data_IF_212182268014
#
_entry.id   IF_212182268014
#
_cell.length_a   1.000
_cell.length_b   1.000
_cell.length_c   1.000
_cell.angle_alpha   90.00
_cell.angle_beta   90.00
_cell.angle_gamma   90.00
#
_symmetry.space_group_name_H-M   'P 1'
#
loop_
_entity.id
_entity.type
_entity.pdbx_description
1 polymer ?
#
# COMPACT_ATOMS: atom_id res chain seq x y z
N UNK A 1 20.07 -26.01 -41.65
CA UNK A 1 18.39 -25.18 -41.18
C UNK A 1 18.84 -23.96 -40.11
N UNK A 2 20.12 -23.41 -40.35
CA UNK A 2 20.29 -21.86 -39.56
C UNK A 2 20.30 -20.98 -39.94
N UNK A 3 20.27 -21.10 -42.08
CA UNK A 3 20.00 -19.40 -42.17
C UNK A 3 18.91 -18.95 -42.30
N UNK A 4 17.70 -19.57 -41.83
CA UNK A 4 16.24 -18.84 -41.57
C UNK A 4 16.27 -18.03 -40.82
N UNK A 5 17.02 -17.95 -39.46
CA UNK A 5 17.16 -17.50 -38.38
C UNK A 5 17.59 -16.52 -38.54
N UNK A 6 18.86 -16.23 -39.22
CA UNK A 6 19.46 -14.86 -39.10
C UNK A 6 18.92 -13.77 -40.32
N UNK A 7 18.05 -14.45 -41.00
CA UNK A 7 17.52 -13.46 -41.76
C UNK A 7 16.35 -13.23 -41.25
N UNK A 8 15.45 -13.13 -40.19
CA UNK A 8 14.57 -13.02 -39.60
C UNK A 8 15.15 -11.66 -38.70
N UNK A 9 16.56 -12.17 -37.91
CA UNK A 9 17.15 -10.75 -36.92
C UNK A 9 17.85 -9.78 -38.19
N UNK A 10 18.60 -10.05 -38.92
CA UNK A 10 18.85 -9.13 -40.11
C UNK A 10 17.49 -8.17 -40.66
N UNK A 11 16.27 -9.23 -40.59
CA UNK A 11 14.81 -8.06 -40.96
C UNK A 11 14.55 -7.24 -40.26
N UNK A 12 14.47 -7.60 -38.64
CA UNK A 12 14.09 -7.22 -37.12
C UNK A 12 15.37 -5.84 -36.94
N UNK A 13 16.45 -5.94 -37.76
CA UNK A 13 17.19 -4.95 -37.41
C UNK A 13 17.36 -3.84 -38.63
N UNK A 14 16.82 -4.19 -39.57
CA UNK A 14 16.56 -3.25 -40.48
C UNK A 14 15.61 -2.42 -40.45
N UNK A 15 14.51 -3.04 -40.10
CA UNK A 15 13.62 -2.31 -39.24
C UNK A 15 13.08 -1.19 -37.72
N UNK A 16 14.20 -1.67 -37.30
CA UNK A 16 15.00 -1.06 -35.98
C UNK A 16 15.94 0.43 -36.48
N UNK A 17 16.65 -0.23 -37.49
CA UNK A 17 17.43 1.17 -37.99
C UNK A 17 16.52 2.03 -38.84
N UNK A 18 15.42 1.49 -39.53
CA UNK A 18 14.83 2.57 -39.81
C UNK A 18 13.68 3.28 -38.86
N UNK A 19 13.49 3.20 -38.18
CA UNK A 19 13.05 3.39 -36.97
C UNK A 19 13.69 4.65 -35.87
N UNK A 20 14.70 4.12 -35.72
CA UNK A 20 15.46 4.99 -35.19
C UNK A 20 16.63 6.08 -36.35
N UNK A 21 16.28 5.87 -37.58
CA UNK A 21 16.49 6.89 -38.44
C UNK A 21 15.70 7.99 -38.42
N UNK A 22 14.10 7.42 -38.78
CA UNK A 22 13.26 8.56 -38.86
C UNK A 22 13.12 9.17 -37.31
N UNK A 23 13.24 8.80 -36.19
CA UNK A 23 13.33 9.67 -35.03
C UNK A 23 14.53 10.48 -34.95
N UNK A 24 15.56 10.04 -35.77
CA UNK A 24 16.92 11.27 -35.84
C UNK A 24 16.73 12.28 -36.87
N UNK A 25 15.48 11.97 -37.87
CA UNK A 25 15.78 12.80 -38.97
C UNK A 25 14.49 13.96 -38.22
N UNK A 26 13.56 13.47 -37.59
CA UNK A 26 12.93 14.28 -36.58
C UNK A 26 13.40 14.98 -35.79
N UNK A 27 13.91 14.59 -34.94
CA UNK A 27 15.24 15.39 -34.24
C UNK A 27 15.98 16.59 -34.67
N UNK A 28 16.42 16.59 -35.97
CA UNK A 28 17.08 16.94 -36.56
C UNK A 28 16.22 18.20 -37.66
N UNK A 29 15.40 18.18 -37.60
CA UNK A 29 14.23 18.95 -38.19
C UNK A 29 14.06 19.54 -37.14
N UNK A 30 13.51 19.22 -36.15
CA UNK A 30 13.22 19.82 -34.71
C UNK A 30 14.38 20.89 -34.47
N UNK A 31 15.61 20.66 -34.64
CA UNK A 31 16.57 21.23 -34.40
C UNK A 31 16.89 22.73 -35.51
N UNK A 32 16.50 22.50 -36.51
CA UNK A 32 16.32 23.33 -37.86
C UNK A 32 15.78 24.97 -37.39
N UNK A 33 16.43 25.86 -36.66
CA UNK A 33 15.81 27.34 -36.52
C UNK A 33 15.35 28.16 -37.14
N UNK A 34 15.93 27.94 -38.85
CA UNK A 34 15.88 28.55 -39.88
C UNK A 34 15.11 29.07 -40.33
N UNK A 35 13.29 29.28 -40.25
CA UNK A 35 12.10 29.36 -40.75
C UNK A 35 11.82 30.46 -40.05
N UNK A 36 11.12 31.58 -40.41
CA UNK A 36 10.45 32.74 -40.04
C UNK A 36 9.06 32.28 -39.68
N UNK A 37 8.70 30.79 -39.07
CA UNK A 37 7.64 30.45 -38.42
C UNK A 37 7.96 29.00 -37.82
N UNK A 38 9.52 29.24 -36.82
CA UNK A 38 9.95 28.23 -36.30
C UNK A 38 8.78 28.14 -34.73
N UNK A 39 8.14 27.12 -34.55
CA UNK A 39 7.17 26.96 -33.22
C UNK A 39 8.02 26.06 -32.23
N UNK A 40 8.48 26.17 -31.29
CA UNK A 40 9.12 25.10 -30.32
C UNK A 40 8.25 23.80 -30.36
N UNK A 41 9.25 22.82 -30.14
CA UNK A 41 8.47 21.72 -29.75
C UNK A 41 7.56 21.36 -28.69
N UNK A 42 6.66 20.60 -28.56
CA UNK A 42 6.23 20.10 -27.12
C UNK A 42 7.95 19.84 -26.03
N UNK A 43 7.32 20.16 -24.97
CA UNK A 43 8.03 19.85 -24.09
C UNK A 43 7.88 18.40 -23.31
N UNK A 44 6.62 18.12 -23.77
CA UNK A 44 6.18 16.32 -23.17
C UNK A 44 5.28 15.66 -24.60
N UNK A 45 5.58 14.73 -24.76
CA UNK A 45 4.61 13.90 -25.64
C UNK A 45 5.23 13.62 -26.61
N UNK A 46 4.36 12.80 -27.53
CA UNK A 46 4.85 12.12 -29.14
C UNK A 46 5.96 12.76 -29.67
N UNK A 47 5.44 14.26 -30.23
CA UNK A 47 6.50 15.29 -30.38
C UNK A 47 7.57 15.80 -30.29
N UNK A 48 7.78 15.84 -29.11
CA UNK A 48 8.92 16.34 -28.42
C UNK A 48 10.63 15.95 -28.66
N UNK A 49 11.54 16.29 -28.39
CA UNK A 49 12.77 16.22 -28.75
C UNK A 49 12.63 15.07 -27.73
N UNK A 50 12.73 15.06 -26.75
CA UNK A 50 13.05 14.18 -25.61
C UNK A 50 12.42 12.70 -25.74
N UNK A 51 11.30 12.69 -26.88
CA UNK A 51 10.57 11.60 -26.28
C UNK A 51 11.58 10.75 -28.09
N UNK A 52 11.56 11.75 -28.86
CA UNK A 52 12.30 11.34 -30.10
C UNK A 52 13.67 10.65 -29.75
N UNK A 53 14.69 11.20 -28.85
CA UNK A 53 15.53 10.27 -28.16
C UNK A 53 15.41 9.44 -27.19
N UNK A 54 14.63 9.19 -26.97
CA UNK A 54 13.58 7.84 -26.19
C UNK A 54 13.96 6.83 -27.05
N UNK A 55 12.95 7.22 -28.06
CA UNK A 55 12.74 6.14 -29.23
C UNK A 55 13.87 5.72 -30.19
N UNK A 56 14.87 6.64 -29.85
CA UNK A 56 16.38 6.01 -30.43
C UNK A 56 16.90 4.89 -29.71
N UNK A 57 16.96 6.07 -28.66
CA UNK A 57 17.69 4.89 -27.06
C UNK A 57 17.10 3.62 -27.34
N UNK A 58 16.35 3.55 -27.11
CA UNK A 58 14.98 2.26 -27.27
C UNK A 58 15.56 0.91 -28.41
N UNK A 59 15.53 1.85 -29.55
CA UNK A 59 15.77 1.02 -30.72
C UNK A 59 17.39 0.50 -31.39
N UNK A 60 18.02 1.56 -30.34
CA UNK A 60 19.48 1.04 -30.09
C UNK A 60 19.78 0.32 -29.42
N UNK A 61 18.82 0.08 -28.54
CA UNK A 61 19.16 -1.15 -27.22
C UNK A 61 19.02 -2.56 -28.11
N UNK A 62 17.70 -2.60 -28.84
CA UNK A 62 16.85 -3.42 -29.28
C UNK A 62 18.06 -3.83 -30.77
N UNK A 63 18.39 -2.93 -31.34
CA UNK A 63 19.52 -3.66 -32.68
C UNK A 63 20.85 -3.98 -31.83
N UNK A 64 21.23 -3.64 -30.65
CA UNK A 64 22.64 -4.33 -29.95
C UNK A 64 22.26 -5.55 -29.35
N UNK A 65 21.30 -6.14 -29.25
CA UNK A 65 20.74 -7.18 -28.49
C UNK A 65 20.58 -8.39 -30.29
N UNK A 66 19.78 -7.72 -30.90
CA UNK A 66 20.02 -8.40 -32.68
C UNK A 66 21.43 -8.61 -33.17
N UNK A 67 22.22 -7.64 -32.90
CA UNK A 67 23.99 -7.99 -33.50
C UNK A 67 24.55 -9.38 -32.46
N UNK A 68 23.84 -9.19 -31.33
CA UNK A 68 24.51 -10.21 -30.16
C UNK A 68 23.85 -11.43 -30.38
N UNK A 69 22.66 -11.36 -31.44
CA UNK A 69 21.64 -13.11 -31.77
C UNK A 69 22.62 -13.20 -32.81
N UNK A 70 23.00 -12.73 -33.77
CA UNK A 70 23.62 -12.78 -35.15
C UNK A 70 24.90 -12.96 -34.71
N UNK A 71 26.07 -12.84 -34.10
CA UNK A 71 26.69 -12.86 -33.53
C UNK A 71 26.87 -14.41 -33.16
N UNK A 72 25.65 -14.91 -32.18
CA UNK A 72 25.75 -16.27 -31.86
C UNK A 72 25.60 -17.45 -32.72
N UNK A 73 24.07 -16.72 -33.58
CA UNK A 73 23.69 -17.63 -34.55
C UNK A 73 25.27 -17.45 -35.60
N UNK A 74 26.54 -16.74 -36.05
CA UNK A 74 27.43 -17.17 -36.76
C UNK A 74 28.60 -17.31 -36.33
N UNK A 75 28.62 -18.17 -34.83
CA UNK A 75 29.36 -18.66 -34.27
C UNK A 75 28.76 -20.16 -34.50
N UNK A 76 27.74 -21.03 -34.60
CA UNK A 76 27.10 -21.76 -34.77
C UNK A 76 27.49 -22.33 -36.36
N UNK A 77 27.51 -21.51 -37.28
CA UNK A 77 27.75 -21.87 -38.66
C UNK A 77 28.96 -22.64 -38.61
N UNK A 78 28.67 -24.12 -39.40
CA UNK A 78 29.62 -25.05 -39.64
C UNK A 78 30.96 -24.02 -41.05
N UNK A 79 32.47 -24.64 -40.22
CA UNK A 79 33.36 -23.51 -40.94
C UNK A 79 33.64 -23.64 -42.76
N UNK A 80 33.39 -22.56 -43.17
CA UNK A 80 33.38 -22.23 -44.58
C UNK A 80 33.35 -20.79 -44.92
N UNK A 81 33.43 -20.27 -46.82
CA UNK A 81 32.95 -18.96 -46.93
C UNK A 81 32.06 -18.55 -46.82
N UNK A 82 30.90 -19.39 -46.31
CA UNK A 82 29.24 -18.44 -46.21
C UNK A 82 29.74 -17.98 -44.05
N UNK A 83 30.54 -18.45 -43.57
CA UNK A 83 30.85 -17.91 -41.96
C UNK A 83 31.13 -16.78 -42.05
N UNK A 84 31.98 -16.46 -43.45
CA UNK A 84 32.89 -15.50 -43.62
C UNK A 84 32.19 -14.18 -43.62
N UNK A 85 31.25 -14.48 -45.01
CA UNK A 85 30.06 -13.35 -45.15
C UNK A 85 29.17 -13.33 -44.09
N UNK A 86 28.87 -13.81 -43.20
CA UNK A 86 27.70 -13.33 -42.54
C UNK A 86 28.45 -12.59 -41.04
N UNK A 87 29.92 -13.06 -40.93
CA UNK A 87 30.36 -12.64 -39.84
C UNK A 87 30.99 -11.19 -40.15
N UNK A 88 31.34 -10.98 -41.62
CA UNK A 88 31.44 -9.52 -42.44
C UNK A 88 30.40 -8.65 -42.02
N UNK A 89 29.26 -9.03 -42.47
CA UNK A 89 28.05 -8.14 -41.92
C UNK A 89 27.93 -8.08 -40.55
N UNK A 90 28.24 -9.30 -39.66
CA UNK A 90 27.39 -8.76 -38.33
C UNK A 90 28.55 -7.43 -37.72
N UNK A 91 30.04 -7.27 -38.45
CA UNK A 91 30.99 -6.09 -38.00
C UNK A 91 30.31 -5.28 -38.71
N UNK A 92 29.50 -4.90 -40.16
CA UNK A 92 29.32 -3.79 -40.67
C UNK A 92 28.11 -3.29 -39.80
N UNK A 93 26.82 -4.17 -38.93
CA UNK A 93 26.35 -4.00 -37.79
C UNK A 93 26.62 -3.16 -37.03
N UNK A 94 27.50 -4.33 -36.20
CA UNK A 94 28.02 -3.43 -35.08
C UNK A 94 28.75 -2.30 -35.28
N UNK A 95 28.99 -1.75 -36.52
CA UNK A 95 30.01 -0.24 -37.22
C UNK A 95 28.45 0.58 -36.95
N UNK A 96 27.55 0.34 -37.41
CA UNK A 96 26.38 0.48 -37.85
C UNK A 96 25.85 1.37 -36.51
N UNK A 97 25.53 0.32 -35.70
CA UNK A 97 24.89 0.57 -34.05
C UNK A 97 26.02 1.59 -33.40
N UNK A 98 27.36 1.69 -33.34
CA UNK A 98 28.17 2.11 -33.23
C UNK A 98 28.06 3.84 -33.57
N UNK A 99 27.86 3.94 -35.24
CA UNK A 99 27.59 5.70 -34.94
C UNK A 99 26.52 6.04 -35.28
N UNK A 100 25.55 5.08 -35.08
CA UNK A 100 24.23 5.44 -34.47
C UNK A 100 24.11 6.03 -33.12
N UNK A 101 24.64 5.60 -31.93
CA UNK A 101 25.03 6.18 -30.56
C UNK A 101 25.57 6.84 -30.61
N UNK A 102 26.86 7.20 -31.45
CA UNK A 102 27.66 8.54 -31.78
C UNK A 102 26.46 9.72 -31.62
N UNK A 103 25.19 9.64 -32.98
CA UNK A 103 24.50 10.61 -33.46
C UNK A 103 23.65 10.64 -32.36
N UNK A 104 22.91 10.05 -31.64
CA UNK A 104 22.29 10.01 -30.70
C UNK A 104 22.78 10.72 -29.38
N UNK A 105 23.81 10.84 -29.00
CA UNK A 105 24.49 11.33 -27.50
C UNK A 105 24.75 12.63 -28.46
N UNK A 106 24.90 13.06 -29.76
CA UNK A 106 25.56 14.21 -30.42
C UNK A 106 23.71 15.43 -30.54
N UNK A 107 22.83 14.44 -30.99
CA UNK A 107 21.44 15.40 -31.24
C UNK A 107 20.72 15.35 -29.57
N UNK A 108 21.15 14.36 -28.95
CA UNK A 108 20.36 14.97 -27.72
C UNK A 108 21.14 16.12 -26.77
N UNK A 109 22.50 16.17 -27.03
CA UNK A 109 23.11 17.44 -26.15
C UNK A 109 22.76 18.46 -27.29
N UNK A 110 22.68 18.65 -28.77
CA UNK A 110 22.27 19.93 -29.16
C UNK A 110 20.71 20.13 -29.36
N UNK A 111 19.78 19.16 -28.78
CA UNK A 111 18.26 18.89 -28.31
C UNK A 111 18.06 19.70 -27.05
N UNK A 112 19.05 19.34 -26.08
CA UNK A 112 18.97 20.27 -24.56
C UNK A 112 19.75 21.55 -24.43
N UNK A 113 20.33 21.98 -25.71
CA UNK A 113 20.49 23.29 -25.87
C UNK A 113 19.52 23.96 -26.55
N UNK A 114 18.84 23.43 -27.67
CA UNK A 114 17.71 24.05 -27.94
C UNK A 114 16.75 24.14 -27.32
N UNK A 115 16.27 23.42 -26.49
CA UNK A 115 15.22 22.95 -25.28
C UNK A 115 15.43 24.82 -24.73
N UNK A 116 16.78 24.26 -23.95
CA UNK A 116 17.34 25.42 -23.13
C UNK A 116 16.93 27.29 -24.26
N UNK A 117 17.25 27.16 -25.29
CA UNK A 117 16.98 28.32 -26.01
C UNK A 117 15.79 28.55 -26.44
N UNK A 118 14.79 27.92 -26.68
CA UNK A 118 13.18 27.82 -26.36
C UNK A 118 13.16 28.68 -25.39
N UNK A 119 13.42 27.59 -24.66
CA UNK A 119 12.85 28.30 -23.07
C UNK A 119 13.21 29.44 -22.89
N UNK A 120 14.28 30.08 -23.22
CA UNK A 120 14.96 31.60 -22.91
C UNK A 120 14.09 32.68 -24.09
N UNK A 121 14.08 31.79 -25.24
CA UNK A 121 13.38 33.40 -26.22
C UNK A 121 11.71 32.85 -25.98
N UNK A 122 11.00 31.79 -25.78
CA UNK A 122 9.50 31.98 -25.31
C UNK A 122 9.19 32.87 -23.77
N UNK A 123 10.49 33.12 -23.34
CA UNK A 123 10.73 33.70 -21.91
C UNK A 123 9.82 35.02 -21.84
N UNK A 124 9.73 35.81 -23.12
CA UNK A 124 9.74 37.05 -23.51
C UNK A 124 8.02 37.93 -23.91
N UNK A 125 7.07 36.90 -24.55
CA UNK A 125 6.24 37.41 -25.39
C UNK A 125 5.27 36.51 -25.56
N UNK A 126 4.51 35.37 -24.60
CA UNK A 126 3.46 34.71 -24.56
C UNK A 126 3.31 34.21 -22.88
N UNK A 127 3.99 34.22 -21.76
CA UNK A 127 4.06 34.01 -20.45
C UNK A 127 2.74 34.50 -19.76
N UNK A 128 2.24 35.26 -19.95
CA UNK A 128 1.00 36.00 -18.57
C UNK A 128 -0.34 35.43 -18.75
N UNK A 129 -0.95 35.30 -19.94
CA UNK A 129 -2.38 34.60 -19.61
C UNK A 129 -2.62 32.86 -19.43
N UNK A 130 -2.14 32.47 -20.92
CA UNK A 130 -2.21 31.02 -20.48
C UNK A 130 -2.18 30.33 -19.51
N UNK A 131 -0.18 30.81 -18.66
CA UNK A 131 0.10 30.55 -17.26
C UNK A 131 -0.51 31.05 -16.43
N UNK A 132 -0.96 31.90 -16.56
CA UNK A 132 -2.13 32.60 -15.24
C UNK A 132 -3.26 31.13 -14.74
N UNK A 133 -3.59 30.75 -15.99
CA UNK A 133 -4.64 30.04 -15.75
C UNK A 133 -4.29 28.22 -15.42
N UNK A 134 -2.92 28.15 -16.54
CA UNK A 134 -2.55 26.63 -16.02
C UNK A 134 -1.86 27.23 -14.28
N UNK A 135 -1.73 28.05 -13.65
CA UNK A 135 -1.22 27.74 -12.84
C UNK A 135 -2.50 28.13 -11.36
N UNK A 136 -3.77 28.81 -12.12
CA UNK A 136 -4.83 28.87 -11.08
C UNK A 136 -5.60 27.36 -10.98
N UNK A 137 -5.64 26.79 -12.07
CA UNK A 137 -6.14 25.29 -11.85
C UNK A 137 -5.06 24.20 -11.07
N UNK A 138 -3.68 24.55 -11.33
CA UNK A 138 -3.01 24.02 -10.87
C UNK A 138 -2.73 23.98 -8.98
N UNK A 139 -3.35 25.28 -8.50
CA UNK A 139 -3.32 26.04 -7.22
C UNK A 139 -4.63 25.26 -6.61
N UNK A 140 -5.84 25.51 -7.64
CA UNK A 140 -7.18 24.59 -6.92
C UNK A 140 -7.13 22.92 -6.92
N UNK A 141 -6.41 22.56 -8.03
CA UNK A 141 -6.30 21.08 -7.51
C UNK A 141 -5.25 20.63 -6.28
N UNK A 142 -4.61 21.59 -6.16
CA UNK A 142 -3.52 21.75 -5.15
C UNK A 142 -4.61 21.67 -3.64
N UNK A 143 -5.76 22.03 -3.47
CA UNK A 143 -6.16 22.87 -2.49
C UNK A 143 -7.21 21.38 -2.33
N UNK A 144 -7.77 21.35 -3.40
CA UNK A 144 -8.19 19.65 -3.20
C UNK A 144 -8.14 18.52 -2.76
N UNK A 145 -6.71 18.14 -3.18
CA UNK A 145 -5.80 17.36 -3.02
C UNK A 145 -5.21 17.35 -1.29
N UNK A 146 -5.14 18.65 -0.91
CA UNK A 146 -5.14 19.12 0.65
C UNK A 146 -6.55 18.80 1.46
N UNK A 147 -7.71 19.44 1.24
CA UNK A 147 -8.34 18.88 1.50
C UNK A 147 -8.64 17.25 1.69
N UNK A 148 -8.45 16.65 0.72
CA UNK A 148 -8.91 14.96 0.36
C UNK A 148 -7.30 14.57 1.77
N UNK A 149 -6.57 14.97 1.83
CA UNK A 149 -5.45 14.87 2.74
C UNK A 149 -6.03 14.90 4.51
N UNK A 150 -6.39 16.20 4.52
CA UNK A 150 -7.15 16.29 6.06
C UNK A 150 -8.65 15.46 6.24
N UNK A 151 -9.21 14.51 5.17
CA UNK A 151 -10.44 14.27 5.28
C UNK A 151 -9.54 12.98 5.79
N UNK A 152 -8.75 12.54 4.82
CA UNK A 152 -8.46 11.14 5.66
C UNK A 152 -8.08 10.68 6.53
N UNK A 153 -7.20 11.61 7.10
CA UNK A 153 -6.49 11.52 8.64
C UNK A 153 -7.45 12.05 9.27
N UNK A 154 -8.36 12.70 9.14
CA UNK A 154 -10.05 12.40 9.90
C UNK A 154 -10.62 11.16 10.19
N UNK A 155 -10.53 10.33 8.74
CA UNK A 155 -11.26 9.19 8.70
C UNK A 155 -10.18 8.02 9.59
N UNK A 156 -8.76 8.19 9.25
CA UNK A 156 -7.89 7.44 10.05
C UNK A 156 -8.02 7.34 11.07
N UNK A 157 -8.05 9.24 11.95
CA UNK A 157 -8.35 8.84 13.42
C UNK A 157 -9.75 8.48 13.74
N UNK A 158 -10.60 8.59 13.21
CA UNK A 158 -12.21 7.75 13.74
C UNK A 158 -12.10 6.43 13.41
N UNK A 159 -11.37 5.73 12.19
CA UNK A 159 -11.35 4.28 12.42
C UNK A 159 -10.14 3.98 13.62
N UNK A 160 -9.13 4.49 13.87
CA UNK A 160 -8.19 4.08 15.30
C UNK A 160 -9.07 4.45 16.63
N UNK A 161 -10.00 5.71 16.50
CA UNK A 161 -11.11 5.24 17.70
C UNK A 161 -12.29 4.09 17.86
N UNK A 162 -12.32 4.05 16.70
CA UNK A 162 -13.47 3.01 16.38
C UNK A 162 -12.60 1.63 16.75
N UNK A 163 -11.41 1.10 16.11
CA UNK A 163 -10.94 0.05 16.44
C UNK A 163 -10.93 -0.04 17.81
N UNK A 164 -10.30 1.15 19.05
CA UNK A 164 -9.89 1.10 20.72
C UNK A 164 -11.47 0.41 20.57
N UNK A 165 -12.14 1.40 20.51
CA UNK A 165 -13.75 0.82 21.08
C UNK A 165 -14.51 -0.29 20.81
N UNK A 166 -13.99 -1.14 19.26
CA UNK A 166 -14.41 -2.55 19.24
C UNK A 166 -13.83 -3.79 19.84
N UNK A 167 -11.91 -3.57 20.24
CA UNK A 167 -11.02 -4.15 21.08
C UNK A 167 -11.99 -4.13 22.77
N UNK A 168 -12.30 -3.37 22.98
CA UNK A 168 -12.93 -2.39 24.47
C UNK A 168 -13.94 -3.57 24.65
N UNK A 169 -15.39 -3.31 23.11
CA UNK A 169 -16.39 -4.36 23.53
C UNK A 169 -15.91 -5.78 23.41
N UNK A 170 -14.74 -6.10 22.38
CA UNK A 170 -14.56 -7.46 22.49
C UNK A 170 -14.05 -8.30 23.99
N UNK A 171 -13.31 -7.35 24.10
CA UNK A 171 -12.88 -7.61 26.16
C UNK A 171 -14.17 -7.98 26.57
N UNK A 172 -14.98 -7.15 26.74
CA UNK A 172 -16.02 -6.94 27.60
C UNK A 172 -17.09 -8.04 27.71
N UNK A 173 -17.35 -8.57 25.69
CA UNK A 173 -18.04 -9.59 25.44
C UNK A 173 -17.47 -11.17 26.47
N UNK A 174 -15.84 -10.98 25.75
CA UNK A 174 -15.28 -11.85 26.49
C UNK A 174 -15.46 -12.27 28.63
N UNK A 175 -15.07 -10.95 28.80
CA UNK A 175 -15.22 -11.19 30.60
C UNK A 175 -16.84 -11.05 30.86
N UNK A 176 -18.17 -10.91 29.95
CA UNK A 176 -19.22 -11.39 29.90
C UNK A 176 -19.71 -12.97 29.78
N UNK A 177 -19.05 -13.24 29.34
CA UNK A 177 -18.89 -15.00 28.83
C UNK A 177 -18.43 -15.11 29.94
N UNK A 178 -16.78 -15.32 30.26
CA UNK A 178 -16.21 -15.70 31.62
C UNK A 178 -17.28 -15.72 33.08
N UNK A 179 -18.10 -14.76 33.13
CA UNK A 179 -19.13 -14.18 34.03
C UNK A 179 -20.24 -15.23 33.71
N UNK A 180 -20.86 -15.28 32.61
CA UNK A 180 -21.66 -16.69 32.43
C UNK A 180 -21.58 -17.92 32.69
N UNK A 181 -20.44 -18.28 32.17
CA UNK A 181 -19.85 -19.31 32.28
C UNK A 181 -19.56 -19.74 33.82
N UNK A 182 -19.07 -18.88 34.95
CA UNK A 182 -19.37 -18.42 36.38
C UNK A 182 -20.31 -18.63 37.16
N UNK A 183 -21.56 -17.83 36.45
CA UNK A 183 -23.14 -18.52 36.71
C UNK A 183 -23.30 -20.16 36.88
N UNK A 184 -23.13 -20.53 35.48
CA UNK A 184 -23.49 -21.95 35.46
C UNK A 184 -22.78 -22.79 36.22
N UNK A 185 -21.34 -22.32 36.97
CA UNK A 185 -20.44 -23.29 37.89
C UNK A 185 -21.46 -23.10 39.58
N UNK A 186 -21.97 -21.78 39.74
CA UNK A 186 -22.32 -21.73 40.97
C UNK A 186 -23.86 -22.12 41.17
N UNK A 187 -24.57 -22.28 40.27
CA UNK A 187 -26.08 -23.00 40.40
C UNK A 187 -25.70 -24.55 40.73
N UNK A 188 -24.50 -25.19 40.14
CA UNK A 188 -24.39 -26.78 40.53
C UNK A 188 -24.21 -27.05 42.12
N UNK A 189 -23.60 -25.92 42.43
CA UNK A 189 -23.21 -26.05 44.04
C UNK A 189 -23.96 -25.50 45.07
N UNK A 190 -25.76 -24.78 44.41
CA UNK A 190 -26.87 -24.22 45.48
C UNK A 190 -27.13 -26.04 45.80
N UNK A 191 -27.20 -27.19 44.87
CA UNK A 191 -27.91 -28.29 46.14
C UNK A 191 -27.20 -28.86 46.88
N UNK A 192 -26.17 -28.43 47.46
CA UNK A 192 -25.46 -28.81 48.85
C UNK A 192 -25.33 -28.04 49.69
N UNK A 193 -25.96 -26.87 49.65
CA UNK A 193 -25.92 -25.61 50.20
C UNK A 193 -27.52 -25.53 51.03
N UNK A 194 -28.60 -26.35 50.55
CA UNK A 194 -30.07 -26.58 50.87
C UNK A 194 -29.67 -27.88 52.16
N UNK A 195 -28.89 -28.70 52.30
CA UNK A 195 -28.78 -29.41 53.27
C UNK A 195 -28.43 -29.36 54.59
N UNK A 196 -27.49 -28.07 54.14
CA UNK A 196 -26.87 -27.60 55.58
C UNK A 196 -28.27 -26.66 56.59
N UNK A 197 -28.30 -25.69 55.15
CA UNK A 197 -30.26 -25.03 56.19
C UNK A 197 -31.01 -26.33 57.43
N UNK A 198 -31.03 -27.18 57.43
CA UNK A 198 -32.00 -28.41 57.70
C UNK A 198 -31.32 -28.70 59.08
N UNK A 199 -29.97 -28.53 59.26
CA UNK A 199 -29.32 -28.75 60.58
C UNK A 199 -29.17 -28.00 61.38
N UNK A 200 -29.08 -26.40 60.86
CA UNK A 200 -28.60 -25.31 61.78
C UNK A 200 -30.29 -25.09 62.05
N UNK A 201 -31.51 -25.09 61.39
CA UNK A 201 -33.05 -24.70 62.34
C UNK A 201 -32.65 -26.33 63.47
N UNK A 202 -32.46 -27.68 63.41
CA UNK A 202 -32.54 -28.07 64.20
C UNK A 202 -31.47 -28.01 65.57
N UNK A 203 -30.86 -27.22 65.21
CA UNK A 203 -29.71 -26.78 66.71
C UNK A 203 -30.51 -25.90 67.22
N UNK A 204 -30.94 -24.65 66.16
CA UNK A 204 -31.94 -23.79 67.49
C UNK A 204 -33.07 -24.24 67.80
N UNK A 205 -33.37 -25.12 67.45
CA UNK A 205 -35.04 -25.33 68.09
C UNK A 205 -34.64 -26.17 69.43
N UNK A 206 -33.26 -26.94 69.30
CA UNK A 206 -32.84 -27.61 70.65
C UNK A 206 -32.40 -26.44 71.70
N UNK A 207 -31.97 -25.19 71.60
CA UNK A 207 -31.36 -23.88 72.61
C UNK A 207 -32.84 -23.25 73.17
N UNK A 208 -33.69 -23.03 72.02
CA UNK A 208 -34.85 -22.08 72.80
C UNK A 208 -35.71 -23.30 73.61
N UNK A 209 -35.69 -24.02 73.45
CA UNK A 209 -36.64 -25.44 74.59
C UNK A 209 -36.07 -24.92 75.86
N UNK A 210 -34.40 -24.99 76.23
CA UNK A 210 -33.95 -24.84 77.29
C UNK A 210 -34.65 -23.78 77.70
N UNK A 211 -34.08 -22.23 76.79
CA UNK A 211 -34.61 -20.75 77.76
C UNK A 211 -35.83 -20.60 78.46
N UNK A 212 -36.78 -21.72 77.61
CA UNK A 212 -38.19 -21.65 77.89
C UNK A 212 -38.40 -22.61 79.29
N UNK A 213 -37.49 -23.75 79.48
CA UNK A 213 -38.07 -24.18 80.76
C UNK A 213 -37.25 -23.25 81.96
N UNK A 214 -35.89 -22.63 81.88
CA UNK A 214 -35.90 -21.85 82.65
C UNK A 214 -36.54 -20.75 83.26
N UNK A 215 -37.29 -20.09 82.18
CA UNK A 215 -38.36 -18.70 82.53
C UNK A 215 -39.74 -19.23 83.04
N UNK A 216 -40.02 -20.51 83.00
CA UNK A 216 -40.96 -21.34 83.95
C UNK A 216 -40.48 -21.33 84.49
N UNK A 217 -39.27 -22.05 85.17
CA UNK A 217 -38.78 -22.35 86.52
C UNK A 217 -38.63 -21.14 87.58
N UNK A 218 -38.51 -19.75 86.96
CA UNK A 218 -38.70 -18.77 87.69
C UNK A 218 -39.99 -18.04 87.89
N UNK A 219 -40.54 -17.86 87.39
CA UNK A 219 -42.03 -17.33 87.50
C UNK A 219 -42.72 -18.72 88.68
N UNK A 220 -42.29 -19.87 88.43
CA UNK A 220 -43.28 -20.75 89.82
C UNK A 220 -42.49 -20.59 90.96
N UNK A 221 -41.22 -20.31 90.83
CA UNK A 221 -40.50 -20.20 92.02
C UNK A 221 -40.26 -18.85 92.88
N UNK A 222 -40.71 -17.31 91.72
CA UNK A 222 -41.81 -16.59 92.54
C UNK A 222 -43.12 -16.36 92.96
N UNK A 223 -43.58 -17.37 92.71
CA UNK A 223 -44.79 -17.89 92.78
C UNK A 223 -45.07 -18.47 94.76
N UNK A 224 -43.94 -19.40 94.45
CA UNK A 224 -43.72 -20.08 95.53
C UNK A 224 -43.68 -19.52 96.96
N UNK A 225 -42.36 -18.18 96.46
CA UNK A 225 -41.97 -16.84 97.65
C UNK A 225 -42.90 -16.31 98.31
N UNK A 226 -44.03 -15.91 96.85
CA UNK A 226 -45.43 -15.40 97.23
C UNK A 226 -46.18 -15.74 98.62
N UNK A 227 -46.44 -17.00 98.37
CA UNK A 227 -46.95 -18.16 99.03
C UNK A 227 -46.50 -18.30 100.64
N UNK A 228 -45.48 -18.44 100.40
CA UNK A 228 -44.29 -18.44 101.46
C UNK A 228 -44.33 -17.62 103.05
N UNK A 229 -44.29 -16.40 101.88
CA UNK A 229 -44.21 -14.86 102.30
C UNK A 229 -46.00 -14.60 103.32
N UNK A 230 -46.82 -15.19 102.62
CA UNK A 230 -48.15 -14.73 103.26
C UNK A 230 -48.57 -15.95 104.25
N UNK A 231 -47.99 -17.27 104.07
CA UNK A 231 -47.80 -18.14 104.93
C UNK A 231 -46.98 -17.64 106.51
N UNK A 232 -46.40 -17.32 105.95
CA UNK A 232 -45.20 -16.86 107.49
C UNK A 232 -45.41 -15.40 107.93
N UNK A 233 -46.05 -14.83 107.37
CA UNK A 233 -46.84 -13.40 107.75
C UNK A 233 -48.20 -13.33 109.02
N UNK A 234 -48.47 -14.60 108.44
CA UNK A 234 -50.29 -14.88 108.65
C UNK A 234 -49.73 -15.92 110.05
#
# INVERSE_FOLDING_TARGET
MSSGLFALYEDDFNESSRQVRAAAAALQESLKQDSSTYEPPPTSGPQSRGHHCEVMQQGLAHMRELVTSMLYESNDVESGELRNEVRRRVEDYKQMVTVLEGELFRLRQESKNADRMDLIAGGNDTLDEANQEARAFMVENTQRLRQGTTTLERAERALHGASDLGTSTLNTLRAQTETVRHFHATVHDVDSEVMESRRLVNQMQRTAMKHKLWLIGIIVGLLVCIILGIYVRR
#
